data_IF_685004904932
#
_entry.id   IF_685004904932
#
_cell.length_a   1.000
_cell.length_b   1.000
_cell.length_c   1.000
_cell.angle_alpha   90.00
_cell.angle_beta   90.00
_cell.angle_gamma   90.00
#
_symmetry.space_group_name_H-M   'P 1'
#
loop_
_entity.id
_entity.type
_entity.pdbx_description
1 polymer ?
#
# COMPACT_ATOMS: atom_id res chain seq x y z
N UNK A 1 44.51 -10.14 31.10
CA UNK A 1 44.18 -9.26 29.62
C UNK A 1 43.52 -9.91 28.65
N UNK A 2 42.17 -9.52 29.01
CA UNK A 2 40.89 -8.75 28.88
C UNK A 2 41.48 -7.65 27.60
N UNK A 3 40.70 -7.95 26.80
CA UNK A 3 39.94 -6.85 26.15
C UNK A 3 38.41 -7.84 25.30
N UNK A 4 37.63 -8.19 25.82
CA UNK A 4 36.40 -8.27 25.37
C UNK A 4 36.12 -7.10 24.80
N UNK A 5 35.28 -7.01 23.45
CA UNK A 5 34.06 -6.75 22.68
C UNK A 5 33.66 -7.64 21.61
N UNK A 6 32.62 -8.30 21.95
CA UNK A 6 31.18 -7.55 21.76
C UNK A 6 30.43 -8.15 20.34
N UNK A 7 30.04 -9.72 19.71
CA UNK A 7 28.53 -9.99 20.59
C UNK A 7 27.52 -8.99 20.32
N UNK A 8 27.68 -8.26 18.97
CA UNK A 8 26.63 -7.15 18.51
C UNK A 8 25.56 -7.71 17.60
N UNK A 9 25.90 -8.80 16.63
CA UNK A 9 24.80 -9.50 15.81
C UNK A 9 23.88 -10.41 16.02
N UNK A 10 23.81 -11.01 17.51
CA UNK A 10 22.84 -11.93 17.78
C UNK A 10 21.58 -11.33 19.05
N UNK A 11 21.74 -9.83 18.83
CA UNK A 11 20.92 -9.07 20.05
C UNK A 11 20.08 -7.89 19.25
N UNK A 12 19.50 -7.99 17.84
CA UNK A 12 18.45 -7.66 16.80
C UNK A 12 17.24 -8.49 16.47
N UNK A 13 17.12 -9.59 17.16
CA UNK A 13 15.94 -10.49 16.99
C UNK A 13 15.55 -10.75 18.61
N UNK A 14 14.62 -10.90 19.34
CA UNK A 14 14.25 -10.69 20.68
C UNK A 14 14.65 -9.69 21.68
N UNK A 15 14.05 -8.67 21.44
CA UNK A 15 13.23 -7.63 22.33
C UNK A 15 12.64 -6.49 21.69
N UNK A 16 11.21 -6.88 21.68
CA UNK A 16 10.10 -5.55 21.66
C UNK A 16 8.85 -5.94 22.29
N UNK A 17 9.14 -6.68 23.37
CA UNK A 17 7.82 -6.33 24.39
C UNK A 17 8.45 -5.12 24.61
N UNK A 18 7.30 -4.24 24.10
CA UNK A 18 7.00 -3.13 24.93
C UNK A 18 5.73 -3.37 26.00
N UNK A 19 6.15 -3.71 26.99
CA UNK A 19 5.34 -3.85 28.42
C UNK A 19 4.23 -2.83 28.12
N UNK A 20 2.74 -2.86 27.66
CA UNK A 20 1.78 -2.21 27.65
C UNK A 20 1.43 -2.15 29.40
N UNK A 21 1.78 -1.38 30.11
CA UNK A 21 0.95 -1.29 31.66
C UNK A 21 -0.19 -0.15 31.80
N UNK A 22 -0.79 -0.18 30.98
CA UNK A 22 -2.05 0.74 31.14
C UNK A 22 -3.13 -0.29 31.48
N UNK A 23 -3.07 -0.02 33.34
CA UNK A 23 -4.40 -0.86 34.16
C UNK A 23 -5.36 -0.11 33.43
N UNK A 24 -5.86 -0.31 32.52
CA UNK A 24 -7.58 -0.05 32.12
C UNK A 24 -8.36 -0.79 32.82
N UNK A 25 -9.41 -0.22 34.03
CA UNK A 25 -10.27 -0.99 34.66
C UNK A 25 -11.23 -1.26 33.66
N UNK A 26 -11.00 -2.75 33.36
CA UNK A 26 -12.03 -3.85 32.83
C UNK A 26 -13.08 -3.69 33.57
N UNK A 27 -14.38 -2.60 33.77
CA UNK A 27 -15.35 -2.78 34.27
C UNK A 27 -16.32 -3.88 33.66
N UNK A 28 -15.79 -4.82 33.78
CA UNK A 28 -16.98 -6.19 33.40
C UNK A 28 -18.23 -5.92 34.50
N UNK A 29 -19.11 -4.88 33.81
CA UNK A 29 -20.20 -4.59 34.01
C UNK A 29 -21.17 -6.00 33.87
N UNK A 30 -21.15 -6.70 34.65
CA UNK A 30 -22.11 -7.87 34.82
C UNK A 30 -23.30 -7.05 35.45
N UNK A 31 -23.96 -7.00 34.47
CA UNK A 31 -25.34 -6.23 34.73
C UNK A 31 -26.08 -7.77 34.50
N UNK A 32 -26.10 -8.24 35.85
CA UNK A 32 -26.68 -9.23 36.51
C UNK A 32 -28.11 -8.65 36.85
N UNK A 33 -29.07 -8.87 35.64
CA UNK A 33 -30.58 -8.45 35.85
C UNK A 33 -30.98 -9.60 37.07
N UNK A 34 -30.85 -9.41 38.11
CA UNK A 34 -31.62 -10.40 39.44
C UNK A 34 -32.89 -8.94 39.65
N UNK A 35 -33.88 -9.27 38.48
CA UNK A 35 -35.15 -8.50 39.44
C UNK A 35 -36.16 -9.75 39.64
N UNK A 36 -36.14 -10.18 40.61
CA UNK A 36 -37.36 -10.98 41.11
C UNK A 36 -37.31 -10.31 42.55
N UNK A 37 -38.53 -9.93 42.75
CA UNK A 37 -38.61 -9.42 44.29
C UNK A 37 -40.32 -10.17 44.46
N UNK A 38 -40.41 -10.75 45.38
CA UNK A 38 -41.34 -11.78 46.05
C UNK A 38 -42.03 -13.12 45.38
N UNK A 39 -41.75 -14.26 45.87
CA UNK A 39 -42.47 -15.37 45.70
C UNK A 39 -41.89 -16.47 46.56
N UNK A 40 -42.58 -16.89 47.90
CA UNK A 40 -42.00 -18.18 48.66
C UNK A 40 -42.29 -19.42 47.66
N UNK A 41 -41.58 -20.45 47.76
CA UNK A 41 -41.95 -22.04 47.67
C UNK A 41 -41.35 -22.66 46.83
N UNK A 42 -40.30 -23.50 46.93
CA UNK A 42 -40.14 -25.08 46.84
C UNK A 42 -39.48 -25.47 45.60
N UNK A 43 -38.93 -26.79 45.74
CA UNK A 43 -37.90 -27.49 45.03
C UNK A 43 -38.32 -28.21 43.78
N UNK A 44 -37.82 -28.08 42.58
CA UNK A 44 -37.59 -29.03 42.16
C UNK A 44 -36.64 -28.95 40.72
N UNK A 45 -35.90 -29.62 40.73
CA UNK A 45 -34.60 -29.61 39.47
C UNK A 45 -34.81 -29.29 38.06
N UNK A 46 -34.23 -28.76 37.39
CA UNK A 46 -33.99 -28.98 36.06
C UNK A 46 -32.41 -28.78 35.09
N UNK A 47 -31.87 -29.51 34.81
CA UNK A 47 -30.10 -29.59 33.76
C UNK A 47 -29.89 -28.34 33.89
N UNK A 48 -28.53 -28.20 34.27
CA UNK A 48 -27.96 -27.22 33.66
C UNK A 48 -27.65 -27.27 32.50
N UNK A 49 -27.90 -26.28 31.59
CA UNK A 49 -27.69 -25.51 30.23
C UNK A 49 -26.63 -24.70 30.48
N UNK A 50 -25.40 -24.94 29.81
CA UNK A 50 -24.37 -24.07 29.55
C UNK A 50 -24.70 -22.75 29.51
N UNK A 51 -24.43 -21.76 30.58
CA UNK A 51 -24.91 -20.59 30.82
C UNK A 51 -23.61 -20.05 30.23
N UNK A 52 -23.91 -19.83 28.56
CA UNK A 52 -23.08 -18.93 27.84
C UNK A 52 -22.71 -17.89 28.32
N UNK A 53 -22.29 -17.48 29.09
CA UNK A 53 -21.88 -15.64 29.87
C UNK A 53 -21.59 -14.94 28.58
N UNK A 54 -22.58 -14.51 28.51
CA UNK A 54 -22.81 -13.33 27.39
C UNK A 54 -21.93 -12.21 27.61
N UNK A 55 -20.96 -12.05 26.74
CA UNK A 55 -20.17 -10.90 27.00
C UNK A 55 -20.23 -9.85 26.39
N UNK A 56 -20.35 -8.40 26.80
CA UNK A 56 -20.40 -7.48 25.86
C UNK A 56 -19.04 -6.36 26.21
N UNK A 57 -18.71 -6.74 24.91
CA UNK A 57 -17.38 -6.22 24.63
C UNK A 57 -17.51 -4.51 23.64
N UNK A 58 -16.51 -3.84 24.36
CA UNK A 58 -16.12 -2.40 23.66
C UNK A 58 -14.77 -2.01 22.68
N UNK A 59 -15.11 -2.03 21.78
CA UNK A 59 -13.92 -1.69 20.54
C UNK A 59 -13.33 -1.04 21.06
N UNK A 60 -11.54 -1.31 20.98
CA UNK A 60 -10.75 0.06 21.69
C UNK A 60 -10.08 -0.15 20.82
N UNK A 61 -9.42 0.78 19.83
CA UNK A 61 -8.76 0.92 18.61
C UNK A 61 -7.63 1.36 19.01
N UNK A 62 -5.78 0.85 18.46
CA UNK A 62 -4.66 1.29 18.49
C UNK A 62 -5.04 2.96 18.37
N UNK A 63 -3.47 3.41 19.18
CA UNK A 63 -3.38 5.08 18.66
C UNK A 63 -2.70 5.02 17.51
N UNK A 64 -1.64 3.43 17.51
CA UNK A 64 -0.94 3.92 16.06
C UNK A 64 -0.94 2.50 15.49
N UNK A 65 -1.29 2.27 14.27
CA UNK A 65 -1.57 1.27 13.66
C UNK A 65 -0.58 1.18 12.59
N UNK A 66 0.39 0.07 12.41
CA UNK A 66 1.36 0.45 11.05
C UNK A 66 1.51 -1.36 10.22
N UNK A 67 1.03 -1.26 9.35
CA UNK A 67 0.82 -2.18 8.25
C UNK A 67 1.93 -2.03 7.39
N UNK A 68 2.61 -3.34 6.53
CA UNK A 68 2.91 -3.42 5.19
C UNK A 68 2.44 -4.56 4.87
N UNK A 69 1.83 -4.40 3.25
CA UNK A 69 1.86 -5.28 2.20
C UNK A 69 1.21 -4.65 0.85
N UNK A 70 1.13 -5.36 0.32
CA UNK A 70 0.45 -5.47 -1.62
C UNK A 70 -0.62 -4.24 -1.68
N UNK A 71 -0.41 -3.13 -2.53
CA UNK A 71 -0.86 -2.17 -3.32
C UNK A 71 -2.80 -2.36 -2.97
N UNK A 72 -2.95 -3.59 -3.78
CA UNK A 72 -4.76 -4.35 -3.61
C UNK A 72 -4.99 -4.37 -2.23
N UNK A 73 -4.75 -4.31 -1.38
CA UNK A 73 -4.77 -4.43 0.29
C UNK A 73 -5.33 -3.19 0.37
N UNK A 74 -5.62 -1.96 -0.24
CA UNK A 74 -5.38 -0.13 -0.36
C UNK A 74 -6.11 0.37 -1.47
N UNK A 75 -5.74 -0.21 -1.87
CA UNK A 75 -6.33 0.29 -3.78
C UNK A 75 -6.70 -0.75 -4.69
N UNK A 76 -7.80 -0.81 -4.94
CA UNK A 76 -8.89 -1.65 -6.07
C UNK A 76 -8.25 -1.07 -7.53
N UNK A 77 -8.29 -1.72 -8.41
CA UNK A 77 -7.61 -1.74 -9.58
C UNK A 77 -9.12 -2.29 -10.60
N UNK A 78 -9.66 -2.70 -9.93
CA UNK A 78 -10.88 -3.10 -10.97
C UNK A 78 -12.23 -1.91 -11.42
N UNK A 79 -12.20 -2.26 -12.61
CA UNK A 79 -12.97 -1.24 -13.70
C UNK A 79 -14.34 -1.41 -13.19
N UNK A 80 -14.66 -2.77 -12.60
CA UNK A 80 -16.04 -2.97 -12.31
C UNK A 80 -16.23 -3.23 -10.90
N UNK A 81 -17.32 -2.78 -10.12
CA UNK A 81 -17.68 -2.84 -8.40
C UNK A 81 -16.42 -2.86 -7.24
N UNK A 82 -15.55 -1.62 -7.82
CA UNK A 82 -14.07 -1.01 -7.71
C UNK A 82 -14.92 -0.66 -6.19
N UNK A 83 -13.73 -1.46 -4.78
CA UNK A 83 -13.95 -1.22 -4.03
C UNK A 83 -13.10 0.74 -3.81
N UNK A 84 -13.42 1.29 -2.77
CA UNK A 84 -12.84 2.73 -2.13
C UNK A 84 -12.02 1.78 -1.39
N UNK A 85 -10.73 2.82 -0.79
CA UNK A 85 -9.93 3.01 -0.10
C UNK A 85 -10.03 2.41 1.30
N UNK A 86 -11.19 3.13 1.62
CA UNK A 86 -12.47 2.83 3.02
C UNK A 86 -12.74 2.05 3.64
N UNK A 87 -13.56 0.95 2.19
CA UNK A 87 -14.14 -0.30 2.23
C UNK A 87 -12.96 -1.62 2.28
N UNK A 88 -11.81 -1.28 1.34
CA UNK A 88 -10.87 -2.15 1.71
C UNK A 88 -10.01 -2.24 3.12
N UNK A 89 -9.87 -0.79 3.71
CA UNK A 89 -9.25 -1.03 5.17
C UNK A 89 -10.42 -1.81 6.39
N UNK A 90 -11.93 -0.85 6.12
CA UNK A 90 -12.60 -1.34 6.72
C UNK A 90 -13.03 -3.38 6.73
N UNK A 91 -12.64 -3.83 5.65
CA UNK A 91 -12.37 -5.31 5.23
C UNK A 91 -11.47 -6.07 5.92
N UNK A 92 -10.33 -5.37 6.19
CA UNK A 92 -9.08 -5.75 6.34
C UNK A 92 -8.69 -5.84 8.43
N UNK A 93 -10.25 -4.40 9.35
CA UNK A 93 -10.08 -4.53 9.89
C UNK A 93 -11.04 -5.84 10.10
N UNK A 94 -12.37 -5.73 9.46
CA UNK A 94 -12.98 -7.36 10.51
C UNK A 94 -12.01 -8.63 10.00
N UNK A 95 -11.36 -8.82 9.43
CA UNK A 95 -10.43 -9.92 8.49
C UNK A 95 -10.03 -9.90 9.86
N UNK A 96 -8.87 -8.87 10.48
CA UNK A 96 -7.26 -8.77 11.40
C UNK A 96 -7.65 -7.67 12.81
N UNK A 97 -8.76 -7.96 13.15
CA UNK A 97 -8.97 -7.08 14.29
C UNK A 97 -7.89 -6.72 15.47
N UNK A 98 -7.32 -7.96 15.38
CA UNK A 98 -5.89 -8.20 16.44
C UNK A 98 -4.68 -6.88 15.93
N UNK A 99 -5.08 -6.36 14.44
CA UNK A 99 -4.22 -5.79 14.00
C UNK A 99 -4.36 -3.82 14.13
N UNK A 100 -5.81 -3.87 14.41
CA UNK A 100 -6.42 -2.56 14.45
C UNK A 100 -6.40 -2.22 15.88
N UNK A 101 -7.25 -2.97 17.10
CA UNK A 101 -7.78 -3.13 18.27
C UNK A 101 -6.81 -3.73 19.23
N UNK A 102 -6.73 -2.83 20.60
CA UNK A 102 -5.85 -3.49 21.67
C UNK A 102 -6.56 -4.55 22.10
N UNK A 103 -8.09 -5.11 22.14
CA UNK A 103 -8.89 -6.24 22.12
C UNK A 103 -9.31 -6.80 21.19
N UNK A 104 -8.56 -6.83 20.06
CA UNK A 104 -8.66 -7.62 18.61
C UNK A 104 -9.54 -9.00 19.11
N UNK A 105 -9.00 -9.31 19.71
CA UNK A 105 -8.67 -11.21 19.95
C UNK A 105 -10.17 -11.54 20.93
N UNK A 106 -10.55 -10.16 21.76
CA UNK A 106 -12.12 -10.47 21.98
C UNK A 106 -12.77 -10.25 21.29
N UNK A 107 -13.14 -9.56 20.24
CA UNK A 107 -14.22 -9.09 19.38
C UNK A 107 -13.60 -9.53 17.80
N UNK A 108 -13.10 -10.50 17.41
CA UNK A 108 -12.56 -11.21 16.70
C UNK A 108 -14.00 -11.92 15.28
N UNK A 109 -15.09 -12.70 16.55
CA UNK A 109 -15.57 -13.42 15.82
C UNK A 109 -16.75 -11.98 16.01
N UNK A 110 -17.25 -11.34 16.47
CA UNK A 110 -18.50 -10.73 16.74
C UNK A 110 -18.20 -9.28 15.39
N UNK A 111 -17.10 -8.98 15.17
CA UNK A 111 -16.75 -8.01 14.47
C UNK A 111 -16.89 -8.34 12.81
N UNK A 112 -16.88 -9.56 12.34
CA UNK A 112 -17.12 -9.88 11.18
C UNK A 112 -18.34 -9.60 10.41
N UNK A 113 -19.58 -9.51 11.26
CA UNK A 113 -20.95 -9.25 11.04
C UNK A 113 -21.39 -7.99 11.46
N UNK A 114 -20.25 -7.21 11.95
CA UNK A 114 -20.36 -6.15 12.81
C UNK A 114 -20.54 -4.89 11.00
N UNK A 115 -21.26 -3.60 10.72
CA UNK A 115 -20.83 -2.29 10.03
C UNK A 115 -19.85 -2.08 10.86
N UNK A 116 -18.66 -2.33 9.82
CA UNK A 116 -17.43 -1.05 10.35
C UNK A 116 -17.38 -0.16 9.13
N UNK A 117 -17.07 1.17 9.47
CA UNK A 117 -17.04 2.56 8.92
C UNK A 117 -15.73 2.93 9.05
N UNK A 118 -14.48 2.95 7.58
CA UNK A 118 -13.38 3.79 7.93
C UNK A 118 -13.78 5.04 7.11
N UNK A 119 -13.36 6.27 7.54
CA UNK A 119 -12.80 7.56 6.65
C UNK A 119 -11.46 7.79 7.12
N UNK A 120 -10.60 7.67 6.03
CA UNK A 120 -9.43 8.38 5.77
C UNK A 120 -8.93 9.69 5.13
N UNK A 121 -10.09 9.98 4.79
CA UNK A 121 -10.29 10.92 3.85
C UNK A 121 -9.57 11.38 2.34
N UNK A 122 -9.30 9.74 2.07
CA UNK A 122 -8.84 9.64 0.70
C UNK A 122 -9.42 10.23 -0.67
N UNK A 123 -8.69 10.88 -1.26
CA UNK A 123 -8.67 11.34 -2.35
C UNK A 123 -7.89 11.78 -3.62
N UNK A 124 -8.30 11.32 -4.89
CA UNK A 124 -7.10 11.90 -6.15
C UNK A 124 -7.59 12.97 -6.76
N UNK A 125 -8.98 13.77 -6.58
CA UNK A 125 -9.60 14.85 -7.28
C UNK A 125 -8.77 16.02 -8.03
N UNK A 126 -7.57 16.48 -7.40
CA UNK A 126 -6.85 17.23 -7.97
C UNK A 126 -5.98 16.59 -9.22
N UNK A 127 -6.30 15.24 -9.20
CA UNK A 127 -5.01 14.76 -10.83
C UNK A 127 -5.98 15.03 -11.77
N UNK A 128 -7.49 15.31 -11.62
CA UNK A 128 -8.31 15.25 -12.80
C UNK A 128 -8.48 16.78 -13.35
N UNK A 129 -7.50 17.45 -13.23
CA UNK A 129 -7.62 19.02 -13.94
C UNK A 129 -8.49 18.95 -15.68
N UNK A 130 -9.11 20.31 -15.72
CA UNK A 130 -9.16 20.55 -17.33
C UNK A 130 -8.18 20.43 -17.83
N UNK A 131 -7.84 19.43 -18.63
CA UNK A 131 -6.96 19.89 -19.82
C UNK A 131 -5.98 18.08 -19.47
N UNK A 132 -6.01 17.81 -18.57
CA UNK A 132 -4.91 16.95 -18.19
C UNK A 132 -5.49 15.50 -19.31
N UNK A 133 -4.38 14.80 -19.73
CA UNK A 133 -4.54 13.90 -20.65
C UNK A 133 -4.62 12.49 -19.76
N UNK A 134 -5.44 11.89 -20.42
CA UNK A 134 -5.53 10.12 -20.19
C UNK A 134 -3.66 10.38 -20.21
N UNK A 135 -3.23 9.34 -19.38
CA UNK A 135 -1.53 9.04 -19.94
C UNK A 135 -1.44 7.89 -21.38
N UNK A 136 -2.53 7.08 -21.52
CA UNK A 136 -2.97 6.00 -22.50
C UNK A 136 -2.90 7.41 -23.59
N UNK A 137 -3.07 8.79 -24.04
CA UNK A 137 -2.84 9.23 -24.82
C UNK A 137 -2.11 10.31 -24.76
N UNK A 138 -1.83 10.73 -23.85
CA UNK A 138 -0.25 11.39 -23.60
C UNK A 138 1.18 10.63 -24.16
N UNK A 139 1.30 9.63 -23.55
CA UNK A 139 2.49 8.75 -23.62
C UNK A 139 2.45 8.18 -25.42
N UNK A 140 1.65 8.45 -25.87
CA UNK A 140 1.61 8.32 -28.03
C UNK A 140 1.52 9.72 -28.60
N UNK A 141 1.48 10.72 -28.01
CA UNK A 141 2.19 12.09 -28.55
C UNK A 141 3.19 12.13 -29.09
N UNK A 142 3.51 11.92 -30.30
CA UNK A 142 4.49 11.52 -31.00
C UNK A 142 5.28 13.31 -31.54
N UNK A 143 5.01 13.78 -31.08
CA UNK A 143 5.74 14.81 -30.76
C UNK A 143 6.99 15.73 -29.81
N UNK A 144 6.79 14.26 -28.91
CA UNK A 144 7.55 14.69 -27.26
C UNK A 144 8.54 13.49 -27.78
N UNK A 145 9.61 13.86 -27.19
CA UNK A 145 10.69 12.81 -27.27
C UNK A 145 10.43 12.97 -25.43
N UNK A 146 10.01 11.85 -25.16
CA UNK A 146 9.30 11.28 -23.43
C UNK A 146 10.44 10.90 -23.49
N UNK A 147 11.46 11.33 -22.11
CA UNK A 147 12.41 10.99 -21.33
C UNK A 147 11.59 9.45 -20.29
N UNK A 148 11.41 8.54 -20.19
CA UNK A 148 11.29 7.63 -18.80
C UNK A 148 12.69 7.55 -17.97
N UNK A 149 12.38 8.12 -16.61
CA UNK A 149 13.27 7.97 -15.61
C UNK A 149 12.01 7.52 -14.09
N UNK A 150 12.80 6.01 -13.74
CA UNK A 150 12.57 5.50 -12.81
C UNK A 150 12.84 6.23 -10.99
N UNK A 151 12.46 6.64 -10.65
CA UNK A 151 12.31 7.23 -9.39
C UNK A 151 13.46 6.37 -8.49
N UNK A 152 14.81 7.15 -8.25
CA UNK A 152 15.43 6.35 -7.38
C UNK A 152 15.24 5.37 -6.41
N UNK A 153 15.97 4.41 -6.48
CA UNK A 153 15.76 3.29 -5.41
C UNK A 153 16.63 4.18 -4.21
N UNK A 154 17.97 5.09 -4.10
CA UNK A 154 18.48 5.70 -2.86
C UNK A 154 17.64 7.07 -2.80
N UNK A 155 16.11 7.20 -3.25
CA UNK A 155 15.83 8.36 -3.00
C UNK A 155 14.98 8.08 -1.65
N UNK A 156 14.55 9.36 -0.92
CA UNK A 156 13.47 8.97 0.26
C UNK A 156 11.85 8.42 -0.38
N UNK A 157 11.56 7.44 0.60
CA UNK A 157 10.17 7.21 0.63
C UNK A 157 9.08 8.54 0.33
N UNK A 158 8.19 8.57 0.18
CA UNK A 158 7.25 9.61 -0.62
C UNK A 158 6.32 9.06 0.14
N UNK A 159 5.88 9.82 1.55
CA UNK A 159 4.59 9.80 2.73
C UNK A 159 3.86 10.92 1.99
N UNK A 160 2.54 10.18 2.05
CA UNK A 160 1.36 11.03 1.73
C UNK A 160 0.06 10.75 2.43
N UNK A 161 -1.07 11.19 2.72
CA UNK A 161 -2.12 11.09 3.12
C UNK A 161 -3.01 10.43 2.18
N UNK A 162 -2.52 11.17 1.41
CA UNK A 162 -3.72 10.62 -0.02
C UNK A 162 -3.28 10.84 -1.31
N UNK A 163 -3.60 10.47 -2.75
CA UNK A 163 -2.69 11.16 -4.24
C UNK A 163 -3.18 12.58 -4.20
N UNK A 164 -4.09 13.17 -3.53
CA UNK A 164 -4.10 14.28 -3.57
C UNK A 164 -3.25 15.33 -2.80
N UNK A 165 -2.64 14.66 -1.64
CA UNK A 165 -1.51 15.51 -0.79
C UNK A 165 -0.34 14.87 -1.52
N UNK A 166 -0.35 14.09 -2.75
CA UNK A 166 1.16 13.90 -3.44
C UNK A 166 0.95 15.10 -4.53
N UNK A 167 -0.29 15.86 -5.46
CA UNK A 167 -0.49 16.36 -6.00
C UNK A 167 0.05 17.66 -5.59
N UNK A 168 -0.62 17.92 -4.18
CA UNK A 168 -0.55 19.24 -3.73
C UNK A 168 0.94 19.90 -2.74
N UNK A 169 1.28 18.52 -2.43
CA UNK A 169 3.03 18.90 -1.82
C UNK A 169 4.22 18.98 -2.71
N UNK A 170 4.04 17.72 -3.83
CA UNK A 170 4.87 17.22 -4.22
C UNK A 170 4.60 17.86 -6.01
N UNK A 171 4.00 17.94 -6.46
CA UNK A 171 3.58 17.95 -7.67
C UNK A 171 2.52 19.60 -7.74
N UNK A 172 2.78 20.66 -7.00
CA UNK A 172 1.63 21.51 -7.14
C UNK A 172 1.83 22.68 -7.91
N UNK A 173 3.38 23.04 -7.84
CA UNK A 173 4.01 24.41 -8.78
C UNK A 173 5.62 24.12 -9.42
N UNK A 174 6.04 25.02 -10.10
CA UNK A 174 7.13 24.47 -10.65
C UNK A 174 8.52 24.65 -9.65
N UNK A 175 8.27 25.43 -8.36
CA UNK A 175 9.15 24.85 -7.55
C UNK A 175 9.35 24.04 -6.72
N UNK A 176 8.19 23.58 -6.96
CA UNK A 176 8.27 22.30 -5.42
C UNK A 176 8.34 21.22 -6.24
N UNK A 177 7.75 21.02 -7.67
CA UNK A 177 8.65 20.01 -8.66
C UNK A 177 9.77 20.20 -8.62
N UNK A 178 10.43 21.13 -8.62
CA UNK A 178 12.36 21.28 -9.18
C UNK A 178 13.00 21.07 -7.95
N UNK A 179 12.42 21.14 -6.59
CA UNK A 179 13.02 20.85 -5.56
C UNK A 179 12.48 19.52 -5.38
N UNK A 180 11.52 18.86 -5.30
CA UNK A 180 11.24 17.27 -5.45
C UNK A 180 12.18 16.59 -6.27
N UNK A 181 12.25 16.79 -7.71
CA UNK A 181 13.54 16.85 -8.89
C UNK A 181 15.06 16.31 -7.90
N UNK A 182 15.42 17.05 -7.36
CA UNK A 182 16.79 17.58 -6.72
C UNK A 182 16.91 17.09 -5.14
N UNK A 183 15.83 17.18 -4.64
CA UNK A 183 16.01 16.28 -3.13
C UNK A 183 16.05 15.05 -3.83
N UNK A 184 15.24 14.29 -4.31
CA UNK A 184 15.23 13.39 -5.31
C UNK A 184 16.78 12.32 -5.79
N UNK A 185 17.55 13.52 -6.27
CA UNK A 185 18.28 12.92 -7.11
C UNK A 185 17.84 12.46 -8.39
N UNK A 186 17.17 13.16 -9.28
CA UNK A 186 16.93 12.48 -10.26
C UNK A 186 17.32 13.14 -11.42
N UNK A 187 18.39 12.58 -12.48
CA UNK A 187 19.20 13.17 -12.82
C UNK A 187 18.53 13.22 -14.52
N UNK A 188 18.29 14.87 -14.61
CA UNK A 188 17.74 15.28 -15.88
C UNK A 188 18.84 15.85 -16.61
N UNK A 189 18.98 15.66 -17.90
CA UNK A 189 19.90 16.63 -19.17
C UNK A 189 19.34 17.99 -18.95
N UNK A 190 20.55 18.71 -18.29
CA UNK A 190 20.20 20.21 -18.71
C UNK A 190 18.92 20.91 -17.86
N UNK A 191 18.97 19.96 -16.51
CA UNK A 191 18.23 20.48 -15.40
C UNK A 191 18.19 21.92 -15.22
N UNK A 192 19.38 22.84 -15.07
CA UNK A 192 19.50 23.98 -15.03
C UNK A 192 19.12 24.89 -15.75
N UNK A 193 18.78 24.57 -16.89
CA UNK A 193 17.95 25.09 -17.97
C UNK A 193 16.46 25.31 -18.32
N UNK A 194 16.46 24.60 -17.67
CA UNK A 194 14.43 24.37 -17.18
C UNK A 194 13.65 25.35 -16.29
N UNK A 195 12.67 25.10 -16.78
CA UNK A 195 11.64 26.21 -15.86
C UNK A 195 10.11 25.95 -16.34
N UNK A 196 9.10 26.78 -15.34
CA UNK A 196 7.36 26.19 -15.70
C UNK A 196 7.36 25.22 -14.95
N UNK A 197 7.81 24.10 -14.51
CA UNK A 197 7.81 22.69 -14.02
C UNK A 197 5.74 22.56 -13.71
N UNK A 198 5.51 21.38 -14.90
CA UNK A 198 3.59 21.15 -14.78
C UNK A 198 3.66 20.16 -14.90
N UNK A 199 2.68 19.38 -14.63
CA UNK A 199 2.08 18.22 -14.55
C UNK A 199 1.24 18.01 -16.22
N UNK A 200 1.02 16.95 -16.93
CA UNK A 200 0.37 16.95 -17.76
C UNK A 200 -0.63 16.01 -18.00
N UNK A 201 -0.41 14.93 -17.04
CA UNK A 201 -1.41 14.26 -16.91
C UNK A 201 -2.23 13.90 -16.27
N UNK A 202 -3.33 13.07 -16.08
CA UNK A 202 -3.69 12.39 -14.63
C UNK A 202 -2.93 11.04 -14.77
N UNK A 203 -3.40 10.94 -13.34
CA UNK A 203 -2.16 9.74 -12.60
C UNK A 203 -2.53 8.61 -13.13
N UNK A 204 -1.63 7.68 -13.91
CA UNK A 204 -1.49 6.37 -14.05
C UNK A 204 -0.88 5.34 -13.32
N UNK A 205 -1.34 4.12 -13.27
CA UNK A 205 -0.88 3.16 -12.18
C UNK A 205 -0.73 1.88 -13.52
N UNK A 206 0.17 1.43 -13.85
CA UNK A 206 1.04 0.40 -14.97
C UNK A 206 0.66 -1.02 -13.95
N UNK A 207 0.85 -1.80 -14.79
CA UNK A 207 0.78 -3.09 -14.20
C UNK A 207 2.01 -3.84 -13.07
N UNK A 208 3.22 -2.98 -13.52
CA UNK A 208 4.31 -3.13 -12.94
C UNK A 208 3.99 -2.63 -11.72
N UNK A 209 3.60 -1.70 -10.56
CA UNK A 209 3.52 -1.28 -9.68
C UNK A 209 3.97 -0.21 -9.62
N UNK A 210 3.90 0.48 -10.79
CA UNK A 210 4.74 1.92 -11.33
C UNK A 210 3.30 3.06 -11.12
N UNK A 211 3.71 4.11 -10.69
CA UNK A 211 2.76 5.38 -10.63
C UNK A 211 3.46 6.30 -12.05
N UNK A 212 2.83 6.58 -12.94
CA UNK A 212 3.64 7.32 -13.72
C UNK A 212 2.63 8.87 -13.66
N UNK A 213 3.83 9.57 -13.70
CA UNK A 213 3.56 11.17 -13.31
C UNK A 213 4.36 12.15 -14.75
N UNK A 214 3.89 12.46 -15.35
CA UNK A 214 4.34 13.39 -16.78
C UNK A 214 4.99 14.69 -16.11
N UNK A 215 5.82 14.70 -16.20
CA UNK A 215 6.24 16.23 -15.96
C UNK A 215 6.84 16.86 -16.98
N UNK A 216 6.30 18.38 -17.25
CA UNK A 216 7.21 19.07 -18.28
C UNK A 216 7.33 20.69 -18.18
N UNK A 217 8.92 20.79 -18.79
CA UNK A 217 9.23 22.39 -17.94
C UNK A 217 9.41 22.83 -19.52
N UNK A 218 9.48 23.69 -19.48
CA UNK A 218 9.98 24.86 -20.68
C UNK A 218 11.28 25.04 -20.46
N UNK A 219 12.20 25.49 -21.88
CA UNK A 219 13.71 25.79 -21.68
C UNK A 219 13.30 27.58 -21.16
N UNK A 220 14.69 27.44 -20.32
CA UNK A 220 14.94 28.89 -20.11
C UNK A 220 15.43 29.67 -21.27
N UNK A 221 16.22 28.99 -22.44
CA UNK A 221 16.36 29.64 -23.94
C UNK A 221 15.45 29.40 -24.35
N UNK A 222 14.83 30.40 -25.43
CA UNK A 222 13.74 30.51 -26.56
C UNK A 222 14.30 29.44 -27.71
N UNK A 223 13.20 29.07 -28.39
CA UNK A 223 13.91 27.81 -29.79
C UNK A 223 14.51 26.64 -29.22
N UNK A 224 14.57 26.33 -27.70
CA UNK A 224 15.04 25.11 -27.73
C UNK A 224 13.72 24.30 -27.14
N UNK A 225 13.83 22.90 -27.61
CA UNK A 225 13.14 21.66 -26.80
C UNK A 225 13.05 22.00 -25.22
N UNK A 226 11.57 21.66 -24.96
CA UNK A 226 11.69 21.71 -23.24
C UNK A 226 11.92 20.17 -22.74
N UNK A 227 11.88 20.25 -21.33
CA UNK A 227 11.61 18.69 -21.16
C UNK A 227 10.57 18.00 -21.32
N UNK A 228 10.23 17.40 -21.62
CA UNK A 228 8.93 15.72 -21.32
C UNK A 228 9.48 14.49 -20.98
N UNK A 229 8.97 14.16 -19.75
CA UNK A 229 9.67 13.57 -18.69
C UNK A 229 8.35 12.33 -18.18
N UNK A 230 8.41 11.18 -18.20
CA UNK A 230 8.14 9.88 -17.70
C UNK A 230 8.34 10.02 -16.19
N UNK A 231 8.16 10.49 -15.18
CA UNK A 231 8.78 10.11 -13.80
C UNK A 231 7.83 8.16 -13.29
N UNK A 232 8.55 7.46 -13.32
CA UNK A 232 8.14 6.02 -13.03
C UNK A 232 8.44 6.02 -11.59
N UNK A 233 7.22 6.35 -10.44
CA UNK A 233 7.63 6.00 -8.81
C UNK A 233 7.12 4.70 -8.76
N UNK A 234 8.06 3.11 -7.72
CA UNK A 234 7.37 2.51 -7.60
C UNK A 234 6.65 2.95 -6.36
N UNK A 235 5.36 1.88 -6.44
CA UNK A 235 4.25 2.48 -5.34
C UNK A 235 5.08 1.62 -3.82
N UNK A 236 6.34 1.02 -4.19
CA UNK A 236 6.69 0.53 -2.92
C UNK A 236 7.91 1.89 -2.27
N UNK A 237 7.87 2.37 -3.24
CA UNK A 237 8.33 4.16 -2.41
C UNK A 237 8.21 5.09 -2.03
N UNK A 238 6.02 4.73 -1.58
CA UNK A 238 5.43 5.49 -1.23
C UNK A 238 4.87 4.80 0.10
N UNK A 239 4.36 5.48 1.26
CA UNK A 239 3.92 5.47 2.54
C UNK A 239 2.60 6.33 2.18
N UNK A 240 1.41 5.30 2.86
CA UNK A 240 0.67 6.16 3.35
C UNK A 240 0.31 5.96 4.51
N UNK A 241 0.62 7.77 4.99
CA UNK A 241 -0.08 7.95 6.27
C UNK A 241 -0.93 8.98 6.50
N UNK A 242 -1.93 8.62 7.25
CA UNK A 242 -2.62 9.64 7.67
C UNK A 242 -3.66 9.30 8.86
N UNK A 243 -4.61 9.89 9.30
CA UNK A 243 -5.84 9.92 10.28
C UNK A 243 -6.63 8.82 10.34
N UNK A 244 -6.98 7.96 10.78
CA UNK A 244 -8.31 7.34 10.39
C UNK A 244 -9.23 7.71 11.35
N UNK A 245 -10.51 8.11 10.82
CA UNK A 245 -11.75 7.98 11.90
C UNK A 245 -12.31 6.46 11.48
N UNK A 246 -12.65 5.57 12.65
CA UNK A 246 -13.33 4.15 12.75
C UNK A 246 -15.02 4.43 13.87
N UNK A 247 -15.49 3.73 13.29
CA UNK A 247 -16.59 3.66 13.76
C UNK A 247 -17.18 2.11 13.71
N UNK A 248 -17.59 1.40 14.47
CA UNK A 248 -18.31 -0.37 14.63
C UNK A 248 -19.57 0.55 14.83
N UNK A 249 -20.60 -0.77 14.94
CA UNK A 249 -21.95 -0.50 14.61
C UNK A 249 -22.11 -1.94 15.58
N UNK A 250 -23.14 -1.35 16.58
CA UNK A 250 -23.35 -2.81 17.72
C UNK A 250 -23.76 -4.00 16.95
N UNK A 251 -23.88 -5.10 17.15
CA UNK A 251 -23.65 -6.38 16.56
C UNK A 251 -23.49 -7.49 17.82
N UNK A 252 -24.19 -8.59 17.55
CA UNK A 252 -24.01 -9.58 18.62
C UNK A 252 -24.13 -11.23 17.67
N UNK A 253 -22.86 -12.00 17.90
CA UNK A 253 -22.52 -13.14 17.01
C UNK A 253 -23.37 -14.09 17.31
N UNK A 254 -22.59 -15.53 16.31
CA UNK A 254 -23.65 -16.33 16.96
C UNK A 254 -23.36 -17.26 18.37
N UNK A 255 -22.39 -16.80 18.88
CA UNK A 255 -22.36 -17.13 20.30
C UNK A 255 -22.88 -16.45 21.36
N UNK A 256 -23.65 -15.57 21.01
CA UNK A 256 -24.44 -14.46 22.02
C UNK A 256 -23.75 -13.30 22.49
N UNK A 257 -22.21 -13.36 21.81
CA UNK A 257 -21.25 -12.04 22.36
C UNK A 257 -21.83 -11.06 21.64
N UNK A 258 -21.55 -9.66 22.36
CA UNK A 258 -22.45 -8.62 22.28
C UNK A 258 -20.89 -7.20 21.85
N UNK A 259 -20.58 -7.06 20.32
CA UNK A 259 -20.07 -5.57 20.57
C UNK A 259 -21.22 -4.28 20.52
N UNK A 260 -20.09 -3.63 21.90
CA UNK A 260 -21.12 -1.83 21.42
C UNK A 260 -20.35 -1.35 20.39
N UNK A 261 -21.66 -0.53 20.14
CA UNK A 261 -21.85 0.87 18.96
C UNK A 261 -20.43 1.44 19.95
N UNK A 262 -19.39 1.96 19.03
CA UNK A 262 -18.43 3.23 18.94
C UNK A 262 -18.46 4.02 17.93
N UNK A 263 -18.57 5.38 18.34
CA UNK A 263 -18.50 5.76 16.91
C UNK A 263 -16.65 6.80 16.76
N UNK A 264 -16.55 7.29 16.17
CA UNK A 264 -15.34 8.75 16.56
C UNK A 264 -13.64 8.24 16.65
N UNK A 265 -13.57 6.62 16.82
CA UNK A 265 -12.40 6.18 17.09
C UNK A 265 -10.98 6.81 16.35
N UNK A 266 -10.44 7.20 16.77
CA UNK A 266 -8.88 7.66 15.65
C UNK A 266 -7.66 7.20 16.11
N UNK A 267 -7.41 6.51 14.62
CA UNK A 267 -5.57 5.85 15.09
C UNK A 267 -4.89 6.81 13.75
N UNK A 268 -3.41 6.60 14.13
CA UNK A 268 -2.40 7.04 13.50
C UNK A 268 -2.25 5.77 12.20
N UNK A 269 -2.45 5.53 10.82
CA UNK A 269 -2.66 4.93 10.06
C UNK A 269 -0.96 5.15 9.05
N UNK A 270 -0.23 4.13 9.30
CA UNK A 270 1.01 4.15 8.59
C UNK A 270 0.42 2.49 7.56
N UNK A 271 0.65 2.92 6.21
CA UNK A 271 0.80 1.88 5.18
C UNK A 271 2.27 1.79 4.17
N UNK A 272 2.88 0.48 4.61
CA UNK A 272 4.16 0.75 3.78
C UNK A 272 3.75 -0.24 2.56
N UNK A 273 3.66 0.26 1.76
CA UNK A 273 3.08 -0.69 0.32
C UNK A 273 4.66 -1.50 -0.19
N UNK A 274 4.39 -3.20 0.33
CA UNK A 274 5.26 -3.94 -0.66
C UNK A 274 5.50 -4.02 -1.96
N UNK A 275 6.14 -4.51 -2.38
CA UNK A 275 6.51 -4.89 -3.82
C UNK A 275 5.68 -5.76 -3.85
N UNK A 276 5.09 -6.04 -5.42
CA UNK A 276 4.26 -7.01 -5.67
C UNK A 276 5.35 -8.28 -6.33
N UNK A 277 5.69 -9.03 -5.36
CA UNK A 277 5.97 -10.88 -5.24
C UNK A 277 5.79 -11.41 -6.69
N UNK A 278 4.60 -11.22 -7.29
CA UNK A 278 3.78 -11.67 -8.08
C UNK A 278 4.41 -11.52 -9.51
N UNK A 279 5.57 -12.36 -9.51
CA UNK A 279 6.34 -12.27 -11.21
C UNK A 279 5.61 -12.47 -12.59
N UNK A 280 5.22 -11.87 -13.05
CA UNK A 280 4.17 -11.86 -14.45
C UNK A 280 4.98 -12.25 -15.41
N UNK A 281 5.31 -13.43 -15.24
CA UNK A 281 6.38 -14.59 -16.20
C UNK A 281 4.94 -14.85 -17.21
N UNK A 282 4.93 -14.27 -18.33
CA UNK A 282 4.34 -15.27 -19.63
C UNK A 282 5.43 -16.02 -20.23
N UNK A 283 4.95 -17.31 -20.12
CA UNK A 283 5.97 -18.43 -20.79
C UNK A 283 5.50 -18.11 -22.12
N UNK A 284 6.84 -18.11 -22.62
CA UNK A 284 6.44 -17.57 -24.50
C UNK A 284 5.53 -19.10 -24.95
N UNK A 285 4.66 -18.49 -25.67
CA UNK A 285 3.46 -19.63 -25.78
C UNK A 285 3.73 -20.36 -26.99
N UNK A 286 4.84 -20.44 -27.59
CA UNK A 286 6.11 -20.86 -28.45
C UNK A 286 7.36 -20.59 -28.49
N UNK A 287 7.56 -21.66 -28.01
CA UNK A 287 9.08 -21.77 -27.97
C UNK A 287 9.63 -21.94 -29.45
N UNK A 288 11.10 -21.47 -29.37
CA UNK A 288 11.46 -20.90 -30.50
C UNK A 288 11.97 -22.62 -30.88
N UNK A 289 12.34 -22.64 -32.04
CA UNK A 289 13.07 -24.27 -32.66
C UNK A 289 14.31 -23.78 -32.49
N UNK A 290 15.35 -24.54 -32.16
CA UNK A 290 16.77 -24.19 -31.81
C UNK A 290 17.62 -25.32 -32.75
N UNK A 291 18.49 -25.27 -33.58
CA UNK A 291 19.15 -26.58 -34.21
C UNK A 291 20.26 -26.73 -33.12
N UNK A 292 20.89 -27.87 -33.00
CA UNK A 292 21.49 -28.67 -32.34
C UNK A 292 23.21 -27.92 -32.29
N UNK A 293 23.55 -27.15 -33.06
CA UNK A 293 24.61 -26.17 -32.81
C UNK A 293 24.22 -24.64 -32.16
N UNK A 294 22.98 -24.26 -32.66
CA UNK A 294 22.67 -22.72 -31.67
C UNK A 294 22.27 -23.10 -30.42
N UNK A 295 21.76 -24.65 -29.91
CA UNK A 295 21.52 -24.89 -28.90
C UNK A 295 22.82 -24.92 -27.77
N UNK A 296 23.96 -25.35 -28.41
CA UNK A 296 25.32 -24.46 -27.37
C UNK A 296 26.21 -23.13 -27.69
N UNK A 297 25.17 -22.27 -28.11
CA UNK A 297 25.15 -21.18 -28.26
C UNK A 297 24.51 -20.23 -27.14
N UNK A 298 24.80 -20.33 -26.04
CA UNK A 298 24.04 -19.37 -24.56
C UNK A 298 23.18 -18.34 -25.41
N UNK A 299 24.02 -17.06 -26.00
CA UNK A 299 23.64 -15.97 -26.58
C UNK A 299 22.95 -16.42 -27.61
N UNK A 300 23.24 -16.93 -28.25
CA UNK A 300 21.86 -17.28 -29.52
C UNK A 300 20.52 -17.96 -28.61
N UNK A 301 20.77 -18.77 -28.00
CA UNK A 301 19.34 -19.11 -26.66
C UNK A 301 18.42 -17.98 -26.20
N UNK A 302 19.34 -17.01 -25.66
CA UNK A 302 18.62 -15.96 -25.11
C UNK A 302 18.07 -15.20 -26.12
N UNK A 303 19.29 -15.24 -26.81
CA UNK A 303 18.32 -14.03 -28.29
C UNK A 303 16.79 -14.29 -28.77
N UNK A 304 17.10 -15.84 -29.11
CA UNK A 304 15.47 -16.40 -29.74
C UNK A 304 14.91 -16.88 -28.31
N UNK A 305 15.09 -16.62 -27.17
CA UNK A 305 13.98 -16.52 -26.24
C UNK A 305 13.21 -15.26 -25.74
N UNK A 306 14.18 -14.30 -26.53
CA UNK A 306 14.03 -12.78 -26.52
C UNK A 306 14.32 -12.38 -25.25
N UNK A 307 15.51 -12.80 -24.07
CA UNK A 307 15.70 -12.71 -23.08
C UNK A 307 17.38 -11.39 -23.47
N UNK A 308 17.69 -11.76 -24.95
CA UNK A 308 18.93 -10.33 -25.06
C UNK A 308 18.22 -9.81 -26.88
N UNK A 309 19.10 -8.65 -27.19
CA UNK A 309 18.88 -8.30 -28.31
C UNK A 309 20.70 -8.39 -28.94
N UNK A 310 20.83 -8.70 -29.94
CA UNK A 310 21.96 -8.99 -30.97
C UNK A 310 22.21 -7.54 -32.23
N UNK A 311 22.68 -6.80 -31.64
CA UNK A 311 23.22 -5.79 -32.86
C UNK A 311 24.55 -5.75 -33.21
N UNK A 312 24.95 -5.90 -34.39
CA UNK A 312 25.81 -5.74 -34.79
C UNK A 312 27.48 -6.91 -34.10
N UNK A 313 26.89 -7.75 -33.45
CA UNK A 313 27.72 -8.71 -32.54
C UNK A 313 27.67 -8.20 -31.30
N UNK A 314 27.12 -7.15 -30.68
CA UNK A 314 27.14 -6.54 -29.41
C UNK A 314 25.69 -7.41 -28.93
N UNK A 315 25.98 -7.87 -28.00
CA UNK A 315 24.74 -8.73 -27.36
C UNK A 315 24.31 -8.05 -26.26
N UNK A 316 22.95 -7.44 -26.05
CA UNK A 316 22.49 -6.52 -24.66
C UNK A 316 21.80 -7.82 -24.33
N UNK A 317 21.49 -7.98 -22.95
CA UNK A 317 20.67 -8.85 -21.77
C UNK A 317 19.90 -7.93 -22.14
N UNK A 318 18.39 -8.29 -22.07
CA UNK A 318 17.07 -7.55 -21.41
C UNK A 318 17.10 -7.99 -19.74
N UNK A 319 17.63 -7.65 -19.18
CA UNK A 319 17.73 -7.64 -17.45
C UNK A 319 16.12 -8.14 -17.08
N UNK A 320 15.39 -7.33 -17.23
CA UNK A 320 13.54 -7.26 -17.04
C UNK A 320 12.96 -8.54 -17.28
N UNK A 321 13.68 -8.96 -18.33
CA UNK A 321 12.87 -10.10 -18.89
C UNK A 321 13.36 -11.29 -18.50
N UNK A 322 15.29 -11.34 -17.60
CA UNK A 322 15.92 -12.54 -17.20
C UNK A 322 15.01 -12.70 -15.96
N UNK A 323 14.83 -11.11 -15.24
CA UNK A 323 14.35 -11.12 -13.85
C UNK A 323 13.54 -11.69 -13.79
N UNK A 324 12.27 -11.62 -14.16
CA UNK A 324 11.35 -11.94 -14.41
C UNK A 324 10.80 -13.71 -15.03
N UNK A 325 11.61 -14.03 -15.88
CA UNK A 325 11.85 -15.40 -15.85
C UNK A 325 12.72 -16.49 -14.76
N UNK A 326 13.23 -15.69 -14.39
CA UNK A 326 14.31 -16.42 -12.78
C UNK A 326 13.71 -16.08 -11.83
N UNK A 327 12.67 -15.19 -11.82
CA UNK A 327 11.83 -15.10 -10.67
C UNK A 327 12.41 -14.39 -9.44
N UNK A 328 12.89 -13.16 -10.09
CA UNK A 328 13.77 -12.21 -9.08
C UNK A 328 12.64 -12.19 -8.09
N UNK A 329 13.44 -11.42 -6.72
CA UNK A 329 13.26 -11.49 -5.48
C UNK A 329 11.95 -10.09 -4.94
#
# INVERSE_FOLDING_TARGET
MKIKKIKLLKALAMTGAFGIVATVPVIVSSCSSTSDNNGNGNNNGGQGGDQQTQTTIKPAIKSDVQLSGKLNNIYDASTTDRKDTNTLISDDIKANPDKYFTNGADIKDAIKDAKVTVNGNFSASEWNDQGAKEYSEWSKDGNNNISKILYPTEAAQIDIASLNELKTKTFKDSETINKFITDSKITIANLANMQNFRVENKLYLSDEDLLHVNLKADNKTANQSGLNLDLEIPVSNINLKTTLTVSVDATTNTTGNKIEAVSGLTTNFSYNIGIDSTVKFTDPKTYPTVTTDEAKKAETVLEKLGYATNTSGNITLDNDKISAAIGGL
#
